data_IF_612780673418
#
_entry.id   IF_612780673418
#
_cell.length_a   1.000
_cell.length_b   1.000
_cell.length_c   1.000
_cell.angle_alpha   90.00
_cell.angle_beta   90.00
_cell.angle_gamma   90.00
#
_symmetry.space_group_name_H-M   'P 1'
#
loop_
_entity.id
_entity.type
_entity.pdbx_description
1 polymer ?
#
# COMPACT_ATOMS: atom_id res chain seq x y z
N UNK A 1 -41.83 26.89 -43.81
CA UNK A 1 -41.66 27.53 -42.48
C UNK A 1 -40.83 26.06 -42.41
N UNK A 2 -39.81 26.18 -41.84
CA UNK A 2 -39.09 26.06 -40.55
C UNK A 2 -39.08 24.62 -39.90
N UNK A 3 -37.66 24.71 -40.16
CA UNK A 3 -36.37 24.78 -39.55
C UNK A 3 -36.09 23.82 -38.35
N UNK A 4 -35.31 22.84 -38.55
CA UNK A 4 -34.13 22.79 -37.89
C UNK A 4 -34.43 22.83 -36.06
N UNK A 5 -34.69 21.43 -35.71
CA UNK A 5 -34.70 20.11 -34.72
C UNK A 5 -34.48 19.01 -34.56
N UNK A 6 -33.20 19.17 -35.12
CA UNK A 6 -32.96 17.54 -35.23
C UNK A 6 -31.50 17.58 -35.04
N UNK A 7 -31.02 18.28 -34.15
CA UNK A 7 -28.93 18.08 -33.85
C UNK A 7 -29.02 18.89 -32.48
N UNK A 8 -29.01 18.68 -31.52
CA UNK A 8 -29.25 19.13 -30.11
C UNK A 8 -29.07 17.62 -28.96
N UNK A 9 -29.37 16.41 -29.04
CA UNK A 9 -29.39 15.22 -28.26
C UNK A 9 -28.10 14.46 -28.55
N UNK A 10 -27.12 14.60 -28.86
CA UNK A 10 -25.74 13.81 -29.18
C UNK A 10 -24.97 14.37 -28.77
N UNK A 11 -24.47 15.41 -27.59
CA UNK A 11 -23.20 16.13 -27.63
C UNK A 11 -22.98 15.81 -25.85
N UNK A 12 -24.15 15.65 -25.06
CA UNK A 12 -24.44 15.58 -23.73
C UNK A 12 -23.85 14.22 -22.82
N UNK A 13 -23.19 13.42 -23.25
CA UNK A 13 -23.26 11.76 -22.75
C UNK A 13 -21.89 11.44 -22.58
N UNK A 14 -21.02 12.83 -22.76
CA UNK A 14 -19.26 12.21 -22.64
C UNK A 14 -18.51 12.89 -21.56
N UNK A 15 -19.43 13.53 -20.45
CA UNK A 15 -18.67 14.72 -19.60
C UNK A 15 -18.98 14.33 -18.24
N UNK A 16 -19.72 13.07 -18.11
CA UNK A 16 -19.45 12.52 -16.92
C UNK A 16 -18.47 11.27 -16.41
N UNK A 17 -17.71 11.15 -17.41
CA UNK A 17 -16.56 10.45 -17.14
C UNK A 17 -15.28 10.56 -16.39
N UNK A 18 -15.15 11.80 -16.59
CA UNK A 18 -13.52 12.83 -16.29
C UNK A 18 -13.60 12.36 -14.39
N UNK A 19 -14.64 12.83 -13.62
CA UNK A 19 -14.07 12.95 -12.61
C UNK A 19 -13.77 11.79 -11.58
N UNK A 20 -14.70 10.87 -12.19
CA UNK A 20 -13.91 9.63 -11.33
C UNK A 20 -12.21 9.53 -10.83
N UNK A 21 -11.91 9.54 -11.93
CA UNK A 21 -10.09 9.30 -11.98
C UNK A 21 -9.39 10.17 -10.79
N UNK A 22 -9.87 11.30 -10.53
CA UNK A 22 -9.07 12.29 -9.52
C UNK A 22 -9.56 11.97 -8.08
N UNK A 23 -10.64 11.47 -7.65
CA UNK A 23 -11.27 11.15 -6.72
C UNK A 23 -10.08 10.21 -5.92
N UNK A 24 -9.96 8.81 -6.51
CA UNK A 24 -9.32 7.74 -6.44
C UNK A 24 -7.72 8.03 -6.27
N UNK A 25 -6.92 8.70 -6.85
CA UNK A 25 -5.73 9.52 -6.60
C UNK A 25 -5.60 9.92 -5.32
N UNK A 26 -6.61 10.63 -4.95
CA UNK A 26 -6.27 11.40 -3.72
C UNK A 26 -6.52 10.95 -2.65
N UNK A 27 -7.34 9.65 -2.78
CA UNK A 27 -7.57 8.80 -1.77
C UNK A 27 -6.29 7.56 -1.34
N UNK A 28 -5.93 7.31 -2.37
CA UNK A 28 -4.40 6.76 -2.64
C UNK A 28 -3.36 7.06 -2.10
N UNK A 29 -3.28 8.20 -1.98
CA UNK A 29 -2.38 9.41 -1.47
C UNK A 29 -2.54 9.79 0.01
N UNK A 30 -3.93 9.97 0.70
CA UNK A 30 -3.95 9.92 1.87
C UNK A 30 -4.17 8.73 2.64
N UNK A 31 -4.19 7.40 1.93
CA UNK A 31 -3.99 6.04 2.21
C UNK A 31 -2.67 5.79 2.61
N UNK A 32 -1.70 6.08 1.54
CA UNK A 32 -0.08 5.54 1.48
C UNK A 32 0.12 6.65 2.78
N UNK A 33 -0.16 8.25 2.85
CA UNK A 33 0.57 8.94 4.08
C UNK A 33 0.11 8.79 5.61
N UNK A 34 -1.06 7.94 5.33
CA UNK A 34 -1.13 7.25 6.66
C UNK A 34 -0.12 5.86 6.64
N UNK A 35 -0.26 5.00 6.14
CA UNK A 35 0.45 3.96 6.01
C UNK A 35 2.17 4.45 6.59
N UNK A 36 2.63 5.16 5.75
CA UNK A 36 4.17 5.80 6.21
C UNK A 36 3.95 6.46 7.41
N UNK A 37 3.13 6.83 7.75
CA UNK A 37 2.86 7.38 9.08
C UNK A 37 3.20 6.70 10.31
N UNK A 38 2.24 5.73 10.30
CA UNK A 38 2.44 4.29 10.82
C UNK A 38 3.36 3.23 10.87
N UNK A 39 4.12 3.62 9.78
CA UNK A 39 5.29 2.85 9.81
C UNK A 39 6.48 3.57 10.48
N UNK A 40 6.48 4.95 10.24
CA UNK A 40 7.45 5.63 11.01
C UNK A 40 7.26 5.96 12.28
N UNK A 41 5.99 5.82 13.17
CA UNK A 41 5.43 5.53 14.20
C UNK A 41 6.10 4.80 14.87
N UNK A 42 6.05 3.59 13.93
CA UNK A 42 6.60 2.12 14.76
C UNK A 42 8.23 1.90 14.85
N UNK A 43 9.23 2.34 13.57
CA UNK A 43 9.95 2.13 13.44
C UNK A 43 11.39 3.38 14.70
N UNK A 44 10.42 4.87 15.06
CA UNK A 44 10.75 5.75 16.19
C UNK A 44 10.47 5.62 17.16
N UNK A 45 10.02 4.34 17.42
CA UNK A 45 9.86 4.10 19.05
C UNK A 45 11.12 4.46 20.01
N UNK A 46 11.02 5.17 20.68
CA UNK A 46 12.17 5.35 21.91
C UNK A 46 12.38 4.60 22.81
N UNK A 47 11.33 3.37 23.52
CA UNK A 47 11.25 2.17 23.62
C UNK A 47 12.35 1.10 22.95
N UNK A 48 12.16 1.09 21.91
CA UNK A 48 12.95 0.09 20.70
C UNK A 48 14.02 0.00 20.17
N UNK A 49 14.77 1.85 19.73
CA UNK A 49 15.65 2.41 19.33
C UNK A 49 16.72 1.17 18.97
N UNK A 50 16.99 0.23 20.40
CA UNK A 50 18.29 -0.46 20.74
C UNK A 50 18.14 -1.65 20.33
N UNK A 51 17.17 -1.91 19.83
CA UNK A 51 16.55 -3.45 19.40
C UNK A 51 17.21 -3.97 18.04
N UNK A 52 17.58 -5.09 18.27
CA UNK A 52 17.96 -5.39 16.67
C UNK A 52 16.94 -6.83 16.26
N UNK A 53 15.85 -6.72 16.70
CA UNK A 53 14.82 -8.02 16.47
C UNK A 53 13.57 -6.83 15.47
N UNK A 54 13.19 -6.85 14.77
CA UNK A 54 12.15 -6.31 13.68
C UNK A 54 10.75 -6.77 14.24
N UNK A 55 10.75 -8.11 15.09
CA UNK A 55 9.37 -8.97 15.41
C UNK A 55 8.95 -7.56 16.47
N UNK A 56 9.83 -7.63 17.68
CA UNK A 56 9.78 -6.70 18.89
C UNK A 56 9.07 -5.44 18.95
N UNK A 57 9.72 -4.01 17.38
CA UNK A 57 8.94 -3.53 16.86
C UNK A 57 7.65 -3.63 16.75
N UNK A 58 7.26 -4.99 16.06
CA UNK A 58 5.91 -5.26 15.66
C UNK A 58 5.02 -5.36 17.26
N UNK A 59 5.21 -6.30 18.25
CA UNK A 59 4.68 -6.31 18.87
C UNK A 59 5.00 -5.40 20.07
N UNK A 60 6.08 -4.40 19.95
CA UNK A 60 5.92 -3.01 20.87
C UNK A 60 4.56 -2.11 20.31
N UNK A 61 4.47 -2.05 18.93
CA UNK A 61 3.36 -1.50 18.20
C UNK A 61 2.40 -2.09 17.92
N UNK A 62 1.76 -3.63 18.37
CA UNK A 62 0.69 -4.06 18.08
C UNK A 62 -0.65 -3.06 17.59
N UNK A 63 -0.66 -2.43 18.01
CA UNK A 63 -2.11 -2.00 17.95
C UNK A 63 -2.09 -0.84 16.08
N UNK A 64 -0.78 0.44 15.84
CA UNK A 64 -0.31 0.84 15.11
C UNK A 64 -0.30 -0.46 13.83
N UNK A 65 0.45 -1.85 14.18
CA UNK A 65 0.95 -2.69 13.22
C UNK A 65 -0.32 -2.72 12.46
N UNK A 66 -1.56 -3.46 13.58
CA UNK A 66 -2.58 -3.92 12.87
C UNK A 66 -3.59 -3.20 12.19
N UNK A 67 -3.52 -1.68 12.25
CA UNK A 67 -4.17 -0.49 11.62
C UNK A 67 -3.37 -0.49 10.59
N UNK A 68 -2.16 -0.90 10.17
CA UNK A 68 -1.88 -1.27 8.62
C UNK A 68 -2.14 -2.32 8.40
N UNK A 69 -2.88 -3.17 9.01
CA UNK A 69 -3.26 -4.61 8.30
C UNK A 69 -4.70 -4.20 8.11
N UNK A 70 -5.60 -3.31 8.94
CA UNK A 70 -6.84 -2.72 8.50
C UNK A 70 -7.45 -1.97 7.16
N UNK A 71 -6.31 -1.95 6.20
CA UNK A 71 -6.19 -1.18 5.34
C UNK A 71 -6.56 -2.47 4.12
N UNK A 72 -6.21 -3.96 3.91
CA UNK A 72 -6.58 -4.53 3.02
C UNK A 72 -5.93 -4.38 1.91
N UNK A 73 -6.54 -4.73 0.78
CA UNK A 73 -6.14 -5.11 -0.27
C UNK A 73 -5.28 -3.53 -0.91
N UNK A 74 -6.12 -2.50 -0.93
CA UNK A 74 -5.32 -1.06 -1.20
C UNK A 74 -4.42 -0.73 -0.08
N UNK A 75 -4.03 -1.62 0.68
CA UNK A 75 -2.69 -1.51 1.77
C UNK A 75 -1.92 -2.08 1.24
N UNK A 76 -2.19 -3.48 0.86
CA UNK A 76 -1.26 -4.38 0.20
C UNK A 76 -0.39 -3.41 -0.95
N UNK A 77 -1.32 -3.16 -2.18
CA UNK A 77 -0.31 -2.63 -3.55
C UNK A 77 0.30 -1.40 -3.07
N UNK A 78 -0.14 -0.31 -1.77
CA UNK A 78 0.54 0.46 -1.53
C UNK A 78 1.85 0.33 -0.63
N UNK A 79 1.82 -0.82 -0.09
CA UNK A 79 3.09 -1.58 0.39
C UNK A 79 4.08 -2.37 -0.16
N UNK A 80 3.32 -3.07 -1.25
CA UNK A 80 4.51 -3.47 -2.58
C UNK A 80 5.27 -2.17 -3.07
N UNK A 81 4.26 -0.63 -3.82
CA UNK A 81 5.04 -0.25 -3.58
C UNK A 81 6.11 0.77 -3.16
N UNK A 82 5.83 0.85 -2.05
CA UNK A 82 6.87 1.50 -1.04
C UNK A 82 8.32 0.25 -1.03
N UNK A 83 7.65 -1.07 -1.12
CA UNK A 83 8.95 -2.20 -1.09
C UNK A 83 9.68 -2.04 -2.36
N UNK A 84 8.80 -1.49 -3.43
CA UNK A 84 9.40 -1.32 -4.71
C UNK A 84 10.38 -0.22 -4.88
N UNK A 85 9.81 0.80 -4.55
CA UNK A 85 10.74 2.57 -4.45
C UNK A 85 11.76 2.37 -3.91
N UNK A 86 11.67 1.94 -2.79
CA UNK A 86 12.50 2.23 -1.26
C UNK A 86 14.04 1.19 -2.01
N UNK A 87 15.33 2.54 -1.81
CA UNK A 87 16.50 1.49 -1.97
C UNK A 87 17.10 1.18 -1.06
N UNK A 88 16.16 1.36 0.07
CA UNK A 88 17.26 0.54 1.48
C UNK A 88 16.16 -1.00 1.33
N UNK A 89 16.77 -1.63 2.67
CA UNK A 89 16.39 -2.92 3.09
C UNK A 89 16.95 -3.11 4.65
N UNK A 90 16.04 -2.04 5.12
CA UNK A 90 16.22 -1.87 6.58
C UNK A 90 15.21 -2.48 7.33
N UNK A 91 15.10 -2.01 8.90
CA UNK A 91 14.07 -2.13 9.76
C UNK A 91 12.41 -1.67 9.03
N UNK A 92 12.31 -1.01 8.49
CA UNK A 92 11.46 -0.58 7.73
C UNK A 92 10.53 -1.26 6.34
N UNK A 93 11.47 -1.38 5.55
CA UNK A 93 11.28 -2.48 4.74
C UNK A 93 10.84 -4.03 5.15
N UNK A 94 11.53 -4.25 6.39
CA UNK A 94 11.21 -5.19 6.60
C UNK A 94 10.24 -5.83 7.53
N UNK A 95 9.28 -4.74 8.65
CA UNK A 95 7.82 -4.64 8.47
C UNK A 95 6.98 -4.42 7.43
N UNK A 96 7.48 -3.66 6.12
CA UNK A 96 6.76 -3.20 5.33
C UNK A 96 6.39 -5.05 4.42
N UNK A 97 7.51 -5.97 4.35
CA UNK A 97 7.39 -7.37 3.74
C UNK A 97 6.22 -8.21 4.88
N UNK A 98 6.97 -7.95 6.40
CA UNK A 98 5.86 -8.65 6.88
C UNK A 98 4.43 -8.51 7.12
N UNK A 99 3.64 -7.55 6.78
CA UNK A 99 2.54 -6.38 6.60
C UNK A 99 2.06 -7.42 5.65
N UNK A 100 3.13 -6.91 4.53
CA UNK A 100 2.96 -7.58 2.92
C UNK A 100 2.44 -9.21 3.13
N UNK A 101 3.35 -9.96 3.73
CA UNK A 101 2.73 -11.16 4.11
C UNK A 101 1.45 -11.83 4.81
N UNK A 102 1.33 -11.29 6.00
CA UNK A 102 -0.15 -11.01 6.41
C UNK A 102 -1.36 -10.73 5.98
N UNK A 103 -0.90 -9.64 4.80
CA UNK A 103 -2.60 -9.58 3.96
C UNK A 103 -2.08 -10.28 2.71
N UNK A 104 -0.99 -11.11 2.14
CA UNK A 104 -1.75 -11.70 1.28
C UNK A 104 -2.32 -13.04 2.06
N UNK A 105 -1.87 -13.29 3.37
CA UNK A 105 -1.72 -14.56 3.75
C UNK A 105 -1.72 -15.91 3.09
N UNK A 106 -3.01 -16.35 3.01
CA UNK A 106 -2.90 -18.67 2.34
C UNK A 106 -2.45 -18.17 0.95
N UNK A 107 -2.52 -16.68 0.42
CA UNK A 107 -1.84 -16.36 -1.32
C UNK A 107 -0.71 -16.30 -1.34
N UNK A 108 -0.36 -15.72 -0.51
CA UNK A 108 1.03 -15.34 -0.14
C UNK A 108 2.12 -16.37 -1.00
N UNK A 109 3.05 -16.16 -2.06
CA UNK A 109 4.20 -16.86 -2.42
C UNK A 109 5.23 -17.31 -2.04
N UNK A 110 5.42 -16.40 -0.75
CA UNK A 110 6.93 -16.07 -0.62
C UNK A 110 7.33 -16.76 0.57
N UNK A 111 8.24 -18.02 0.84
CA UNK A 111 8.42 -18.84 1.99
C UNK A 111 9.92 -18.21 2.26
N UNK A 112 10.25 -18.45 3.71
CA UNK A 112 12.06 -18.05 4.26
C UNK A 112 12.56 -17.43 3.49
N UNK A 113 12.48 -16.11 4.01
CA UNK A 113 13.15 -14.73 3.26
C UNK A 113 13.47 -14.01 4.11
N UNK A 114 14.55 -13.42 4.17
CA UNK A 114 15.88 -12.76 4.73
C UNK A 114 16.12 -11.41 5.46
N UNK A 115 14.94 -10.40 4.13
CA UNK A 115 14.72 -8.95 4.13
C UNK A 115 13.51 -8.27 3.08
N UNK A 116 13.45 -7.31 3.48
CA UNK A 116 11.74 -6.82 2.91
C UNK A 116 12.07 -6.80 1.59
N UNK A 117 13.67 -6.61 0.63
CA UNK A 117 14.44 -6.59 -0.63
C UNK A 117 14.24 -8.49 -1.09
N UNK A 118 14.76 -9.15 -0.40
CA UNK A 118 14.44 -10.84 -0.57
C UNK A 118 13.38 -11.03 -0.57
N UNK A 119 11.94 -10.86 0.26
CA UNK A 119 10.58 -10.96 -0.37
C UNK A 119 10.01 -10.18 -1.22
N UNK A 120 10.38 -9.10 -1.47
CA UNK A 120 9.57 -8.38 -2.76
C UNK A 120 10.24 -9.06 -3.99
N UNK A 121 11.47 -9.82 -4.24
CA UNK A 121 12.21 -10.50 -5.09
C UNK A 121 11.63 -11.59 -5.47
N UNK A 122 11.32 -12.27 -4.13
CA UNK A 122 10.51 -13.93 -4.66
C UNK A 122 8.88 -13.63 -4.42
N UNK A 123 8.19 -12.35 -4.08
CA UNK A 123 6.83 -12.03 -4.39
C UNK A 123 7.38 -12.30 -5.82
N UNK A 124 7.54 -11.58 -6.60
CA UNK A 124 7.96 -11.30 -7.96
C UNK A 124 8.26 -12.14 -8.94
N UNK A 125 8.75 -12.86 -8.23
CA UNK A 125 9.48 -14.64 -9.07
C UNK A 125 8.16 -15.69 -9.39
N UNK A 126 7.04 -15.62 -8.85
CA UNK A 126 5.75 -16.42 -8.35
C UNK A 126 4.85 -15.53 -8.57
N UNK A 127 4.77 -14.34 -9.35
CA UNK A 127 3.23 -13.93 -9.52
C UNK A 127 3.48 -13.30 -10.95
N UNK A 128 4.60 -13.00 -11.15
CA UNK A 128 4.77 -12.81 -12.52
C UNK A 128 5.51 -13.68 -13.25
#
# INVERSE_FOLDING_TARGET
MNRRSLILGLLSVCTALTVVACSTRTEDQALSATIESKLQQMVSDPVLVTNSNPNDYIGGNREVYDDILNTGEEGLHLLLQQLESSPDNGLKEWIVAQASTELLGEINPVEDWHSGKDWLRQYKMNVE
#
